data_IF_204007181086
#
_entry.id   IF_204007181086
#
_cell.length_a   1.000
_cell.length_b   1.000
_cell.length_c   1.000
_cell.angle_alpha   90.00
_cell.angle_beta   90.00
_cell.angle_gamma   90.00
#
_symmetry.space_group_name_H-M   'P 1'
#
loop_
_entity.id
_entity.type
_entity.pdbx_description
1 polymer ?
#
# COMPACT_ATOMS: atom_id res chain seq x y z
N UNK A 1 -51.82 24.98 25.85
CA UNK A 1 -51.48 23.77 26.52
C UNK A 1 -51.00 22.94 25.63
N UNK A 2 -49.61 22.85 25.80
CA UNK A 2 -48.74 22.32 24.70
C UNK A 2 -48.35 20.78 25.20
N UNK A 3 -48.77 19.90 23.92
CA UNK A 3 -48.45 18.77 23.97
C UNK A 3 -47.08 18.15 23.01
N UNK A 4 -46.07 17.99 23.75
CA UNK A 4 -44.92 17.45 23.49
C UNK A 4 -44.61 16.05 22.56
N UNK A 5 -44.58 16.22 21.20
CA UNK A 5 -43.98 15.07 20.49
C UNK A 5 -43.06 14.04 20.93
N UNK A 6 -43.12 13.06 21.57
CA UNK A 6 -41.82 12.29 21.91
C UNK A 6 -41.79 11.71 20.67
N UNK A 7 -40.60 12.01 19.89
CA UNK A 7 -40.00 11.17 18.99
C UNK A 7 -39.51 10.15 19.47
N UNK A 8 -39.38 8.63 18.84
CA UNK A 8 -39.37 7.45 19.41
C UNK A 8 -37.80 7.17 18.96
N UNK A 9 -36.96 7.17 20.06
CA UNK A 9 -35.65 7.03 19.69
C UNK A 9 -35.86 5.93 18.12
N UNK A 10 -34.74 6.30 17.01
CA UNK A 10 -34.82 5.19 16.02
C UNK A 10 -33.97 3.69 16.17
N UNK A 11 -33.32 2.84 15.25
CA UNK A 11 -32.95 1.72 15.88
C UNK A 11 -31.34 2.18 15.79
N UNK A 12 -31.20 3.17 14.94
CA UNK A 12 -29.73 3.82 14.94
C UNK A 12 -28.84 4.21 16.22
N UNK A 13 -30.04 4.68 16.85
CA UNK A 13 -30.17 5.39 18.55
C UNK A 13 -29.60 4.21 19.11
N UNK A 14 -30.60 2.99 19.28
CA UNK A 14 -30.79 2.13 20.10
C UNK A 14 -29.55 1.16 19.65
N UNK A 15 -29.06 1.15 19.03
CA UNK A 15 -27.45 0.49 18.14
C UNK A 15 -26.37 1.11 18.68
N UNK A 16 -26.00 2.24 18.73
CA UNK A 16 -25.48 2.76 19.22
C UNK A 16 -25.22 3.08 20.69
N UNK A 17 -26.53 2.88 21.57
CA UNK A 17 -26.33 2.68 23.02
C UNK A 17 -26.03 1.58 23.51
N UNK A 18 -26.33 0.78 22.62
CA UNK A 18 -25.60 -1.12 22.85
C UNK A 18 -24.31 -0.97 22.77
N UNK A 19 -23.95 -0.67 21.63
CA UNK A 19 -22.44 -0.71 20.83
C UNK A 19 -21.64 0.03 22.18
N UNK A 20 -22.14 0.96 22.66
CA UNK A 20 -21.29 1.93 23.77
C UNK A 20 -21.22 1.15 24.84
N UNK A 21 -22.61 0.43 25.49
CA UNK A 21 -22.64 -0.07 26.44
C UNK A 21 -21.74 -1.20 26.57
N UNK A 22 -21.59 -1.74 25.06
CA UNK A 22 -20.90 -2.98 25.35
C UNK A 22 -18.93 -2.86 25.41
N UNK A 23 -18.66 -1.57 24.44
CA UNK A 23 -17.56 -1.04 24.35
C UNK A 23 -16.90 -0.43 26.13
N UNK A 24 -17.98 -0.09 26.68
CA UNK A 24 -17.79 0.12 28.32
C UNK A 24 -17.39 -1.29 29.09
N UNK A 25 -18.44 -1.82 29.03
CA UNK A 25 -18.07 -3.38 29.58
C UNK A 25 -16.77 -4.10 29.19
N UNK A 26 -16.40 -4.03 27.99
CA UNK A 26 -14.98 -4.78 27.31
C UNK A 26 -14.06 -3.53 28.11
N UNK A 27 -13.81 -2.51 27.93
CA UNK A 27 -13.24 -1.76 28.43
C UNK A 27 -12.26 -1.86 29.79
N UNK A 28 -13.10 -2.26 30.99
CA UNK A 28 -13.18 -2.62 32.08
C UNK A 28 -12.41 -3.93 32.54
N UNK A 29 -12.22 -5.12 31.92
CA UNK A 29 -11.69 -6.00 31.84
C UNK A 29 -10.43 -6.23 31.54
N UNK A 30 -10.05 -5.57 29.90
CA UNK A 30 -9.03 -5.38 29.50
C UNK A 30 -9.12 -4.22 28.38
N UNK A 31 -8.80 -3.01 29.05
CA UNK A 31 -8.60 -2.00 27.55
C UNK A 31 -7.67 -2.38 27.05
N UNK A 32 -8.12 -1.98 25.65
CA UNK A 32 -7.59 -2.26 24.49
C UNK A 32 -6.30 -0.89 24.46
N UNK A 33 -5.19 -1.00 24.16
CA UNK A 33 -4.51 0.19 24.05
C UNK A 33 -5.21 0.65 22.66
N UNK A 34 -5.49 2.05 22.69
CA UNK A 34 -5.62 3.34 21.41
C UNK A 34 -4.55 4.24 21.76
N UNK A 35 -4.10 4.40 20.53
CA UNK A 35 -3.19 5.54 20.00
C UNK A 35 -3.88 6.50 19.26
N UNK A 36 -3.12 7.97 19.53
CA UNK A 36 -3.84 8.92 18.98
C UNK A 36 -2.82 8.73 17.65
N UNK A 37 -1.46 8.57 18.11
CA UNK A 37 -0.95 8.55 16.83
C UNK A 37 0.36 7.47 17.03
N UNK A 38 0.45 6.54 15.43
CA UNK A 38 1.39 5.35 15.00
C UNK A 38 1.96 5.51 14.40
N UNK A 39 3.45 5.61 14.74
CA UNK A 39 4.69 5.15 13.37
C UNK A 39 4.35 4.83 11.99
N UNK A 40 4.29 3.71 12.19
CA UNK A 40 3.93 3.00 11.38
C UNK A 40 2.77 2.99 10.39
N UNK A 41 1.61 3.92 11.03
CA UNK A 41 1.02 4.63 10.24
C UNK A 41 1.54 6.10 9.08
N UNK A 42 2.11 6.39 10.05
CA UNK A 42 2.91 8.13 9.32
C UNK A 42 4.13 7.30 8.47
N UNK A 43 4.88 6.61 8.16
CA UNK A 43 5.69 5.97 7.73
C UNK A 43 5.34 5.33 6.35
N UNK A 44 3.93 4.76 6.32
CA UNK A 44 2.69 4.35 5.34
C UNK A 44 2.09 5.32 4.46
N UNK A 45 1.82 6.40 5.31
CA UNK A 45 1.62 7.47 4.37
C UNK A 45 2.55 8.09 4.01
N UNK A 46 4.06 8.37 4.64
CA UNK A 46 4.80 9.05 3.45
C UNK A 46 5.35 7.72 2.40
N UNK A 47 5.07 6.83 2.69
CA UNK A 47 5.64 5.53 1.55
C UNK A 47 4.36 5.85 0.39
N UNK A 48 3.27 5.97 0.68
CA UNK A 48 2.18 6.19 -0.72
C UNK A 48 2.68 7.89 -0.77
N UNK A 49 2.63 8.64 -0.45
CA UNK A 49 3.12 9.94 -0.63
C UNK A 49 4.44 9.78 -1.73
N UNK A 50 5.67 9.14 -1.52
CA UNK A 50 6.71 8.57 -2.11
C UNK A 50 6.10 7.96 -3.66
N UNK A 51 5.85 6.92 -3.26
CA UNK A 51 5.28 5.86 -4.60
C UNK A 51 4.33 7.04 -5.53
N UNK A 52 3.33 7.68 -4.88
CA UNK A 52 2.55 8.68 -5.96
C UNK A 52 3.46 9.95 -6.14
N UNK A 53 4.95 10.13 -6.11
CA UNK A 53 6.06 10.80 -6.70
C UNK A 53 6.66 10.41 -8.03
N UNK A 54 7.22 11.67 -8.71
CA UNK A 54 8.49 10.73 -9.92
C UNK A 54 9.58 10.84 -9.08
N UNK A 55 9.91 9.63 -8.67
CA UNK A 55 11.15 9.22 -8.14
C UNK A 55 12.43 8.55 -9.23
N UNK A 56 13.28 9.51 -8.91
CA UNK A 56 14.47 8.00 -9.82
C UNK A 56 15.09 7.30 -9.13
N UNK A 57 14.96 5.57 -9.60
CA UNK A 57 14.95 4.67 -8.52
C UNK A 57 16.41 3.97 -9.76
N UNK A 58 16.86 2.77 -9.02
CA UNK A 58 17.66 1.58 -10.05
C UNK A 58 16.97 0.47 -9.20
N UNK A 59 16.54 0.02 -10.12
CA UNK A 59 15.95 -1.60 -10.53
C UNK A 59 17.06 -2.71 -10.80
N UNK A 60 17.08 -3.70 -9.55
CA UNK A 60 17.80 -5.00 -9.71
C UNK A 60 17.10 -5.99 -9.64
N UNK A 61 16.94 -7.37 -10.98
CA UNK A 61 15.95 -8.11 -10.39
C UNK A 61 17.31 -9.51 -10.06
N UNK A 62 16.54 -10.83 -9.81
CA UNK A 62 17.66 -12.12 -9.45
C UNK A 62 16.39 -13.24 -9.53
N UNK A 63 17.47 -13.85 -10.07
CA UNK A 63 16.83 -15.47 -10.26
C UNK A 63 16.19 -15.80 -9.04
N UNK A 64 15.99 -17.03 -8.95
CA UNK A 64 15.65 -18.34 -8.05
C UNK A 64 17.15 -18.52 -7.40
N UNK A 65 17.84 -18.41 -7.86
CA UNK A 65 19.44 -18.93 -7.10
C UNK A 65 19.44 -17.77 -6.50
N UNK A 66 19.26 -16.30 -6.37
CA UNK A 66 19.41 -15.39 -6.33
C UNK A 66 20.96 -14.44 -6.94
N UNK A 67 20.89 -15.20 -8.39
CA UNK A 67 21.91 -14.67 -9.03
C UNK A 67 21.01 -13.38 -9.54
N UNK A 68 22.06 -11.89 -9.89
CA UNK A 68 21.80 -11.31 -10.57
C UNK A 68 21.22 -11.08 -11.68
N UNK A 69 20.56 -11.30 -12.72
CA UNK A 69 20.25 -11.36 -14.28
C UNK A 69 19.94 -10.21 -14.96
N UNK A 70 19.89 -9.54 -13.93
CA UNK A 70 19.63 -7.64 -15.05
C UNK A 70 19.84 -6.44 -14.10
N UNK A 71 19.91 -5.04 -14.18
CA UNK A 71 19.32 -4.39 -13.58
C UNK A 71 19.38 -2.98 -14.74
N UNK A 72 18.59 -2.16 -14.32
CA UNK A 72 18.73 -0.78 -14.95
C UNK A 72 18.12 0.78 -13.71
N UNK A 73 18.66 1.78 -14.30
CA UNK A 73 18.16 2.84 -13.77
C UNK A 73 16.87 3.15 -14.33
N UNK A 74 15.73 3.04 -13.52
CA UNK A 74 14.41 3.07 -13.54
C UNK A 74 13.59 4.49 -12.36
N UNK A 75 12.18 4.62 -13.04
CA UNK A 75 11.75 5.58 -12.43
C UNK A 75 10.51 5.04 -11.37
N UNK A 76 10.73 5.04 -10.19
CA UNK A 76 9.59 5.19 -9.09
C UNK A 76 9.93 3.73 -9.02
N UNK A 77 8.69 3.00 -8.19
CA UNK A 77 8.99 1.63 -7.72
C UNK A 77 8.28 0.69 -8.72
N UNK A 78 8.63 -0.55 -8.81
CA UNK A 78 8.07 -1.76 -9.66
C UNK A 78 6.51 -1.45 -9.44
N UNK A 79 5.68 -1.51 -10.59
CA UNK A 79 4.44 -1.84 -10.85
C UNK A 79 4.24 -3.24 -10.69
N UNK A 80 3.27 -4.47 -9.59
CA UNK A 80 3.39 -5.73 -9.42
C UNK A 80 2.42 -5.96 -10.71
N UNK A 81 2.26 -7.19 -11.46
CA UNK A 81 1.86 -7.45 -12.85
C UNK A 81 0.30 -7.09 -12.97
N UNK A 82 -0.62 -7.67 -11.80
CA UNK A 82 -1.26 -7.65 -12.02
C UNK A 82 -2.24 -6.25 -11.20
N UNK A 83 -1.33 -5.52 -10.42
CA UNK A 83 -1.94 -4.18 -10.83
C UNK A 83 -3.33 -3.58 -11.70
N UNK A 84 -4.25 -3.48 -10.73
CA UNK A 84 -5.52 -2.72 -11.58
C UNK A 84 -6.18 -1.35 -11.63
N UNK A 85 -6.71 -1.08 -12.87
CA UNK A 85 -7.99 0.01 -11.97
C UNK A 85 -9.17 -0.32 -12.15
N UNK A 86 -9.72 -0.96 -12.65
CA UNK A 86 -11.19 -1.50 -12.09
C UNK A 86 -11.15 -2.61 -11.24
N UNK A 87 -12.12 -2.71 -10.34
CA UNK A 87 -12.23 -3.61 -9.11
C UNK A 87 -12.38 -4.78 -9.67
N UNK A 88 -11.27 -5.72 -9.14
CA UNK A 88 -11.18 -7.40 -9.55
C UNK A 88 -12.04 -7.95 -8.63
N UNK A 89 -12.77 -7.63 -7.94
CA UNK A 89 -14.19 -8.44 -6.78
C UNK A 89 -15.22 -7.86 -7.19
N UNK A 90 -16.26 -8.19 -8.40
CA UNK A 90 -17.48 -7.54 -8.63
C UNK A 90 -18.68 -8.59 -8.05
N UNK A 91 -19.56 -7.73 -7.08
CA UNK A 91 -20.71 -8.50 -6.78
C UNK A 91 -22.03 -8.84 -8.34
N UNK A 92 -21.44 -10.36 -8.51
CA UNK A 92 -22.50 -10.54 -9.63
C UNK A 92 -24.36 -10.61 -7.75
N UNK A 93 -25.06 -9.82 -9.23
CA UNK A 93 -26.37 -9.74 -8.77
C UNK A 93 -26.92 -11.22 -8.37
N UNK A 94 -26.79 -11.76 -7.37
CA UNK A 94 -27.67 -13.00 -7.31
C UNK A 94 -28.95 -12.49 -6.57
N UNK A 95 -30.34 -13.06 -7.36
CA UNK A 95 -31.12 -13.13 -6.90
C UNK A 95 -31.85 -13.71 -5.21
N UNK A 96 -31.90 -12.66 -4.79
CA UNK A 96 -32.62 -13.04 -3.28
C UNK A 96 -32.05 -13.09 -2.11
N UNK A 97 -31.91 -11.36 -1.57
CA UNK A 97 -31.97 -11.33 0.15
C UNK A 97 -30.15 -11.85 0.63
N UNK A 98 -29.42 -10.98 0.87
CA UNK A 98 -27.73 -10.92 1.43
C UNK A 98 -27.51 -11.49 1.01
N UNK A 99 -26.90 -11.43 0.18
CA UNK A 99 -24.98 -11.55 -0.56
C UNK A 99 -24.58 -10.78 -0.25
N UNK A 100 -23.90 -10.48 0.96
CA UNK A 100 -22.65 -9.83 1.41
C UNK A 100 -21.56 -10.32 0.82
N UNK A 101 -21.19 -9.75 -0.44
CA UNK A 101 -19.98 -9.79 -1.19
C UNK A 101 -18.65 -8.38 -0.40
N UNK A 102 -17.82 -8.98 -0.72
CA UNK A 102 -16.49 -8.75 -0.41
C UNK A 102 -15.90 -7.57 -1.51
N UNK A 103 -16.06 -6.38 -1.44
CA UNK A 103 -16.00 -5.18 -2.32
C UNK A 103 -14.29 -4.41 -2.32
N UNK A 104 -13.37 -5.15 -3.00
CA UNK A 104 -12.28 -4.59 -3.11
C UNK A 104 -11.98 -3.34 -3.11
N UNK A 105 -11.32 -2.49 -2.31
CA UNK A 105 -10.91 -1.39 -2.09
C UNK A 105 -9.53 -1.24 -2.61
N UNK A 106 -9.80 0.67 -3.47
CA UNK A 106 -9.09 1.04 -4.60
C UNK A 106 -7.43 1.38 -3.56
N UNK A 107 -6.41 1.77 -3.53
CA UNK A 107 -5.21 2.42 -2.34
C UNK A 107 -5.42 3.75 -2.74
N UNK A 108 -5.09 4.52 -1.90
CA UNK A 108 -5.09 6.24 -1.86
C UNK A 108 -4.45 6.97 -3.46
N UNK A 109 -3.86 6.08 -3.78
CA UNK A 109 -3.42 6.45 -5.31
C UNK A 109 -4.27 5.70 -6.91
N UNK A 110 -5.60 5.28 -6.37
CA UNK A 110 -6.78 5.14 -7.33
C UNK A 110 -6.32 3.66 -7.77
N UNK A 111 -5.71 2.66 -7.36
CA UNK A 111 -4.92 1.63 -7.98
C UNK A 111 -5.92 0.17 -7.06
N UNK A 112 -5.96 -0.82 -7.66
CA UNK A 112 -6.11 -1.97 -6.76
C UNK A 112 -5.07 -3.14 -6.91
N UNK A 113 -4.73 -2.78 -5.52
CA UNK A 113 -2.70 -3.45 -5.05
C UNK A 113 -2.82 -5.36 -5.64
N UNK A 114 -1.93 -5.45 -5.76
CA UNK A 114 -1.71 -6.93 -5.90
C UNK A 114 -1.85 -7.75 -4.88
N UNK A 115 -2.42 -8.83 -5.18
CA UNK A 115 -2.90 -10.08 -4.48
C UNK A 115 -1.69 -11.40 -4.23
N UNK A 116 -1.33 -11.91 -5.46
CA UNK A 116 -1.37 -13.16 -5.64
C UNK A 116 0.06 -13.25 -6.54
N UNK A 117 1.00 -12.11 -6.85
CA UNK A 117 2.02 -11.99 -8.36
C UNK A 117 3.39 -11.50 -7.64
N UNK A 118 4.69 -12.00 -7.90
CA UNK A 118 6.01 -11.86 -7.75
C UNK A 118 6.07 -10.91 -8.94
N UNK A 119 5.35 -11.03 -9.96
CA UNK A 119 5.93 -10.44 -11.66
C UNK A 119 5.52 -8.62 -11.47
N UNK A 120 6.44 -8.51 -11.74
CA UNK A 120 6.84 -7.12 -11.66
C UNK A 120 7.20 -5.98 -13.19
N UNK A 121 5.83 -5.06 -12.90
CA UNK A 121 6.74 -4.09 -14.56
C UNK A 121 7.59 -3.35 -13.94
N UNK A 122 8.99 -2.93 -14.67
CA UNK A 122 10.09 -2.30 -14.17
C UNK A 122 9.75 -1.01 -15.46
N UNK A 123 10.32 -0.07 -14.76
CA UNK A 123 10.03 1.08 -15.49
C UNK A 123 11.56 1.74 -15.52
N UNK A 124 11.96 1.06 -16.85
CA UNK A 124 13.45 0.85 -17.28
C UNK A 124 13.74 2.62 -17.82
N UNK A 125 14.66 3.05 -17.61
CA UNK A 125 14.75 4.54 -18.28
C UNK A 125 16.26 4.46 -19.21
N UNK A 126 15.72 4.33 -20.48
CA UNK A 126 16.45 3.94 -21.92
C UNK A 126 17.42 5.09 -22.15
N UNK A 127 18.75 5.00 -22.80
CA UNK A 127 19.84 5.74 -23.22
C UNK A 127 19.13 6.77 -23.66
N UNK A 128 18.40 7.30 -24.57
CA UNK A 128 17.30 8.56 -24.71
C UNK A 128 16.87 8.63 -23.29
N UNK A 129 16.74 8.64 -22.81
CA UNK A 129 15.98 8.58 -21.65
C UNK A 129 14.54 8.87 -21.57
N UNK A 130 13.82 7.98 -22.35
CA UNK A 130 12.36 7.36 -22.46
C UNK A 130 12.39 5.94 -21.54
N UNK A 131 10.95 5.88 -21.43
CA UNK A 131 10.87 4.96 -20.36
C UNK A 131 10.67 3.35 -21.01
N UNK A 132 11.03 2.53 -20.78
CA UNK A 132 10.98 1.19 -21.10
C UNK A 132 10.88 0.27 -20.32
N UNK A 133 9.57 -0.07 -20.35
CA UNK A 133 9.24 -0.86 -19.47
C UNK A 133 9.34 -2.18 -19.69
N UNK A 134 9.91 -3.30 -18.59
CA UNK A 134 10.78 -4.25 -18.45
C UNK A 134 9.48 -4.99 -17.60
N UNK A 135 9.29 -6.57 -18.01
CA UNK A 135 8.27 -7.73 -17.37
C UNK A 135 9.48 -8.22 -16.70
N UNK A 136 9.16 -8.46 -15.49
CA UNK A 136 10.14 -9.32 -14.76
C UNK A 136 9.66 -10.12 -13.71
N UNK A 137 9.64 -11.18 -14.12
CA UNK A 137 8.60 -12.74 -12.65
C UNK A 137 9.92 -12.83 -12.03
N UNK A 138 10.89 -12.67 -11.54
CA UNK A 138 11.93 -12.83 -10.58
C UNK A 138 12.02 -11.80 -9.47
N UNK A 139 12.54 -11.84 -8.40
CA UNK A 139 12.51 -11.11 -7.91
C UNK A 139 13.29 -9.72 -7.61
N UNK A 140 12.35 -8.80 -7.64
CA UNK A 140 13.02 -7.06 -7.99
C UNK A 140 13.34 -6.48 -6.54
N UNK A 141 14.28 -5.98 -6.54
CA UNK A 141 15.01 -5.05 -5.84
C UNK A 141 15.04 -3.28 -6.26
N UNK A 142 14.04 -2.10 -5.30
CA UNK A 142 14.37 -1.29 -6.15
C UNK A 142 15.21 -0.39 -5.24
N UNK A 143 16.10 0.72 -5.39
CA UNK A 143 16.70 1.35 -4.63
C UNK A 143 16.71 2.63 -4.65
N UNK A 144 16.02 3.50 -3.92
CA UNK A 144 15.90 4.98 -4.10
C UNK A 144 16.97 5.54 -4.53
N UNK A 145 17.78 5.47 -5.51
CA UNK A 145 19.48 6.32 -6.01
C UNK A 145 20.17 5.25 -6.46
N UNK A 146 21.17 5.94 -7.19
CA UNK A 146 21.60 4.89 -7.55
C UNK A 146 22.96 3.75 -7.22
N UNK A 147 22.94 2.69 -8.19
CA UNK A 147 23.64 1.27 -7.65
C UNK A 147 24.93 1.72 -8.49
N UNK A 148 25.81 0.37 -8.61
CA UNK A 148 26.90 0.04 -9.16
C UNK A 148 26.51 -2.10 -8.68
N UNK A 149 26.34 -2.45 -9.60
CA UNK A 149 26.12 -4.04 -9.63
C UNK A 149 27.23 -4.72 -10.46
N UNK A 150 27.91 -5.69 -9.46
CA UNK A 150 29.27 -6.66 -9.66
C UNK A 150 28.35 -7.84 -10.43
N UNK A 151 28.10 -7.84 -11.30
CA UNK A 151 27.79 -9.72 -11.60
C UNK A 151 28.76 -10.51 -11.61
N UNK A 152 30.04 -10.46 -11.25
CA UNK A 152 30.71 -11.71 -11.03
C UNK A 152 31.29 -11.92 -9.77
N UNK A 153 30.99 -11.08 -8.95
CA UNK A 153 30.60 -11.38 -7.34
C UNK A 153 29.60 -10.73 -6.81
N UNK A 154 28.07 -11.12 -7.69
CA UNK A 154 27.07 -11.00 -7.42
C UNK A 154 26.46 -10.28 -6.45
N UNK A 155 27.07 -9.02 -6.35
CA UNK A 155 26.72 -7.69 -5.07
C UNK A 155 25.96 -6.70 -5.83
N UNK A 156 25.61 -6.12 -5.25
CA UNK A 156 25.03 -5.05 -5.51
C UNK A 156 25.67 -3.12 -4.60
N UNK A 157 25.84 -2.81 -4.75
CA UNK A 157 26.46 -1.57 -3.84
C UNK A 157 25.75 0.06 -4.27
N UNK A 158 25.73 0.96 -3.17
CA UNK A 158 24.94 2.33 -3.28
C UNK A 158 26.73 2.99 -4.00
N UNK A 159 26.11 3.80 -5.15
CA UNK A 159 27.41 4.01 -5.62
C UNK A 159 27.06 6.13 -5.29
N UNK A 160 25.52 6.16 -4.72
CA UNK A 160 25.64 7.68 -4.72
C UNK A 160 24.47 7.69 -3.51
N UNK A 161 23.92 9.51 -3.99
CA UNK A 161 22.99 10.01 -2.70
C UNK A 161 21.42 9.26 -2.79
N UNK A 162 20.56 9.02 -2.02
CA UNK A 162 19.45 8.51 -2.45
C UNK A 162 18.73 9.71 -2.89
N UNK A 163 17.82 9.38 -3.91
CA UNK A 163 16.81 10.14 -4.20
C UNK A 163 16.26 10.38 -4.00
N UNK A 164 15.07 9.65 -2.68
CA UNK A 164 14.40 10.08 -1.57
C UNK A 164 14.51 9.92 -0.48
N UNK A 165 14.15 11.11 0.53
CA UNK A 165 14.38 10.71 2.09
C UNK A 165 13.13 10.75 2.77
N UNK A 166 13.04 9.96 3.55
CA UNK A 166 11.54 9.81 4.42
C UNK A 166 12.24 10.89 5.61
N UNK A 167 11.05 11.33 6.14
CA UNK A 167 11.31 12.29 6.99
C UNK A 167 11.29 11.94 8.14
N UNK A 168 11.84 11.39 9.77
CA UNK A 168 12.01 10.53 10.61
C UNK A 168 10.85 11.30 11.37
N UNK A 169 9.90 9.97 11.52
CA UNK A 169 8.75 10.74 12.36
C UNK A 169 9.60 11.18 13.83
N UNK A 170 9.11 12.50 13.97
CA UNK A 170 9.13 12.87 15.76
C UNK A 170 7.78 12.78 16.44
N UNK A 171 7.89 11.76 17.90
CA UNK A 171 6.60 11.74 18.37
C UNK A 171 5.92 12.45 18.58
N UNK A 172 4.44 13.03 18.40
CA UNK A 172 3.79 14.01 18.93
C UNK A 172 4.53 14.14 20.34
N UNK A 173 4.76 15.57 20.76
CA UNK A 173 4.90 15.98 22.42
C UNK A 173 3.29 15.68 23.06
#
# INVERSE_FOLDING_TARGET
MGNGSCSSPTQEDRDSEISNMQQAQYAKGQPVPVYDWSLERELLIQLYNIRNSRVSTHSVWRSDYGMVEGDCPSMGYGLPYDTSLTNPWQAEEGNWRESITSIGQAEPNGVFASTNTSATWVMCVGTSGSLEPVYVESKVTVFPGPVVVNYETNRVNRSGKASVIMKKPEAPK
#
